data_IF_194265638828
#
_entry.id   IF_194265638828
#
_cell.length_a   1.000
_cell.length_b   1.000
_cell.length_c   1.000
_cell.angle_alpha   90.00
_cell.angle_beta   90.00
_cell.angle_gamma   90.00
#
_symmetry.space_group_name_H-M   'P 1'
#
loop_
_entity.id
_entity.type
_entity.pdbx_description
1 polymer ?
#
# COMPACT_ATOMS: atom_id res chain seq x y z
N UNK A 1 -16.12 -25.72 0.55
CA UNK A 1 -15.88 -25.10 -0.99
C UNK A 1 -16.02 -24.32 -1.19
N UNK A 2 -16.32 -23.32 -0.94
CA UNK A 2 -17.11 -21.90 -1.46
C UNK A 2 -15.55 -20.94 -0.81
N UNK A 3 -15.61 -21.02 0.17
CA UNK A 3 -14.48 -20.33 0.93
C UNK A 3 -13.11 -20.54 0.32
N UNK A 4 -12.66 -21.41 -0.06
CA UNK A 4 -11.14 -21.34 -0.61
C UNK A 4 -11.30 -21.05 -1.96
N UNK A 5 -12.72 -21.05 -2.70
CA UNK A 5 -12.51 -20.70 -4.30
C UNK A 5 -12.58 -19.17 -3.69
N UNK A 6 -13.09 -18.23 -3.27
CA UNK A 6 -12.69 -17.04 -2.90
C UNK A 6 -11.99 -16.37 -2.58
N UNK A 7 -11.11 -17.22 -1.34
CA UNK A 7 -9.56 -16.82 -0.98
C UNK A 7 -9.10 -16.86 -1.95
N UNK A 8 -9.24 -17.75 -2.95
CA UNK A 8 -8.02 -18.52 -4.54
C UNK A 8 -8.23 -16.90 -5.00
N UNK A 9 -9.34 -16.97 -5.34
CA UNK A 9 -9.97 -15.68 -6.13
C UNK A 9 -9.69 -14.30 -6.23
N UNK A 10 -9.45 -13.78 -4.59
CA UNK A 10 -8.71 -13.04 -4.02
C UNK A 10 -7.33 -12.95 -4.05
N UNK A 11 -7.00 -14.01 -3.57
CA UNK A 11 -5.30 -14.04 -3.74
C UNK A 11 -4.85 -13.76 -5.21
N UNK A 12 -5.80 -14.07 -6.29
CA UNK A 12 -5.04 -14.17 -7.60
C UNK A 12 -5.51 -12.71 -8.04
N UNK A 13 -6.61 -12.19 -7.97
CA UNK A 13 -6.85 -10.63 -7.44
C UNK A 13 -5.71 -9.85 -7.05
N UNK A 14 -5.52 -10.06 -6.14
CA UNK A 14 -3.76 -9.06 -5.15
C UNK A 14 -2.99 -9.48 -5.62
N UNK A 15 -2.61 -10.65 -6.51
CA UNK A 15 -1.69 -10.87 -7.58
C UNK A 15 -1.59 -9.83 -8.39
N UNK A 16 -2.24 -9.96 -9.18
CA UNK A 16 -2.69 -9.55 -10.74
C UNK A 16 -2.22 -7.90 -10.22
N UNK A 17 -3.35 -7.10 -9.51
CA UNK A 17 -3.36 -6.06 -8.89
C UNK A 17 -1.66 -5.33 -8.14
N UNK A 18 -1.09 -6.46 -7.54
CA UNK A 18 0.36 -6.01 -7.30
C UNK A 18 1.68 -5.80 -8.57
N UNK A 19 0.96 -7.12 -9.38
CA UNK A 19 1.63 -6.97 -10.78
C UNK A 19 2.01 -5.42 -11.02
N UNK A 20 0.91 -4.79 -11.08
CA UNK A 20 0.50 -2.99 -11.55
C UNK A 20 1.16 -2.07 -11.11
N UNK A 21 1.78 -2.25 -9.78
CA UNK A 21 1.97 -1.02 -8.35
C UNK A 21 3.88 -0.85 -8.75
N UNK A 22 4.33 -1.54 -9.35
CA UNK A 22 5.81 -1.24 -8.98
C UNK A 22 5.83 0.12 -9.74
N UNK A 23 5.18 0.44 -11.01
CA UNK A 23 5.54 1.54 -11.52
C UNK A 23 4.94 3.06 -10.90
N UNK A 24 3.85 2.63 -10.18
CA UNK A 24 3.27 3.84 -9.11
C UNK A 24 4.04 4.25 -8.12
N UNK A 25 4.32 2.61 -7.58
CA UNK A 25 5.31 2.98 -6.35
C UNK A 25 6.72 3.69 -6.38
N UNK A 26 7.45 3.47 -7.47
CA UNK A 26 8.43 4.65 -8.34
C UNK A 26 8.06 5.75 -8.60
N UNK A 27 6.73 6.19 -9.59
CA UNK A 27 6.68 7.25 -9.67
C UNK A 27 6.12 8.52 -8.25
N UNK A 28 5.79 7.88 -7.44
CA UNK A 28 5.56 8.16 -6.11
C UNK A 28 6.57 8.31 -5.08
N UNK A 29 7.17 7.64 -5.32
CA UNK A 29 8.49 7.84 -4.52
C UNK A 29 9.57 9.08 -4.70
N UNK A 30 9.38 10.13 -4.88
CA UNK A 30 9.41 11.58 -4.91
C UNK A 30 9.60 12.03 -3.69
N UNK A 31 10.63 12.60 -3.22
CA UNK A 31 11.33 13.23 -1.65
C UNK A 31 10.07 14.55 -1.59
N UNK A 32 10.13 14.77 -0.54
CA UNK A 32 9.33 16.26 -0.44
C UNK A 32 9.62 17.24 -1.07
N UNK A 33 8.64 17.58 -1.74
CA UNK A 33 9.39 19.36 -2.59
C UNK A 33 9.48 19.03 -3.82
N UNK A 34 9.52 17.60 -4.27
CA UNK A 34 10.24 17.32 -5.78
C UNK A 34 8.81 16.64 -6.22
N UNK A 35 8.91 17.16 -7.89
CA UNK A 35 8.15 16.60 -9.23
C UNK A 35 7.94 15.20 -8.63
N UNK A 36 6.83 14.27 -9.04
CA UNK A 36 6.63 12.92 -9.30
C UNK A 36 7.67 12.33 -10.20
N UNK A 37 8.63 11.32 -10.35
CA UNK A 37 9.20 10.59 -11.15
C UNK A 37 8.75 10.30 -12.33
N UNK A 38 8.85 10.97 -13.15
CA UNK A 38 8.50 11.02 -14.95
C UNK A 38 9.36 10.40 -15.71
N UNK A 39 10.88 10.23 -15.12
CA UNK A 39 11.65 9.26 -15.63
C UNK A 39 12.43 8.44 -15.36
N UNK A 40 13.02 7.29 -15.87
CA UNK A 40 13.70 6.06 -14.80
C UNK A 40 15.39 6.97 -14.39
N UNK A 41 15.97 6.40 -13.52
CA UNK A 41 17.30 7.20 -13.31
C UNK A 41 18.27 6.96 -14.27
N UNK A 42 17.92 6.67 -15.64
CA UNK A 42 18.93 6.78 -16.64
C UNK A 42 18.47 7.74 -17.74
N UNK A 43 17.33 8.78 -17.15
CA UNK A 43 16.68 9.71 -17.90
C UNK A 43 16.17 9.47 -18.99
N UNK A 44 15.78 8.10 -19.07
CA UNK A 44 14.22 7.41 -20.28
C UNK A 44 13.04 7.94 -19.56
N UNK A 45 12.27 8.45 -20.35
CA UNK A 45 10.46 8.82 -20.56
C UNK A 45 10.24 7.60 -19.68
N UNK A 46 9.03 7.44 -18.51
CA UNK A 46 8.21 6.44 -18.14
C UNK A 46 6.35 7.01 -18.29
N UNK A 47 6.85 5.75 -19.16
CA UNK A 47 5.10 5.85 -19.71
C UNK A 47 4.14 5.09 -18.83
N UNK A 48 2.99 6.13 -18.33
CA UNK A 48 1.92 5.34 -17.75
C UNK A 48 2.29 5.29 -16.45
N UNK A 49 1.17 5.07 -15.37
CA UNK A 49 1.18 4.83 -13.90
C UNK A 49 1.47 3.67 -13.62
N UNK A 50 0.77 2.46 -14.21
CA UNK A 50 0.69 1.57 -13.69
C UNK A 50 2.11 0.54 -14.77
N UNK A 51 2.33 -1.08 -13.96
CA UNK A 51 3.00 -1.82 -14.69
C UNK A 51 4.19 -2.20 -13.90
N UNK A 52 4.98 -2.30 -14.57
CA UNK A 52 6.75 -3.15 -14.48
C UNK A 52 7.52 -1.91 -14.35
N UNK A 53 8.20 -1.90 -13.17
CA UNK A 53 8.89 -0.69 -13.06
C UNK A 53 10.57 -1.23 -13.53
N UNK A 54 10.84 -1.16 -14.98
CA UNK A 54 11.92 -1.54 -15.80
C UNK A 54 11.74 -0.19 -16.88
N UNK A 55 13.36 0.11 -17.59
CA UNK A 55 13.53 0.53 -18.48
C UNK A 55 14.32 -0.19 -19.41
N UNK A 56 13.89 -0.57 -20.53
CA UNK A 56 14.75 -1.29 -21.88
C UNK A 56 15.49 -0.78 -22.62
N UNK A 57 15.78 1.15 -22.47
CA UNK A 57 16.86 1.69 -22.90
C UNK A 57 18.17 1.85 -21.80
N UNK A 58 18.11 1.54 -20.61
CA UNK A 58 19.19 1.06 -19.85
C UNK A 58 19.64 -0.18 -20.13
N UNK A 59 21.25 -0.33 -20.22
CA UNK A 59 21.90 -1.04 -20.15
C UNK A 59 22.06 -1.72 -18.39
N UNK A 60 22.14 -2.87 -18.19
CA UNK A 60 23.02 -3.20 -16.89
C UNK A 60 24.61 -3.05 -17.14
N UNK A 61 25.16 -2.27 -15.94
CA UNK A 61 26.35 -2.64 -16.00
C UNK A 61 27.26 -3.63 -16.08
N UNK A 62 28.30 -3.96 -17.12
CA UNK A 62 29.04 -4.81 -17.33
C UNK A 62 28.53 -5.62 -18.41
N UNK A 63 27.36 -5.59 -18.77
CA UNK A 63 26.63 -5.70 -20.30
C UNK A 63 26.94 -5.88 -21.70
N UNK A 64 28.39 -6.09 -21.91
CA UNK A 64 28.85 -6.37 -23.51
C UNK A 64 28.01 -6.59 -24.36
N UNK A 65 27.20 -5.09 -25.34
CA UNK A 65 26.73 -5.23 -26.27
C UNK A 65 27.29 -5.52 -27.01
N UNK A 66 27.60 -6.69 -27.71
CA UNK A 66 28.24 -7.29 -28.71
C UNK A 66 26.92 -7.80 -29.34
N UNK A 67 27.14 -7.95 -31.10
CA UNK A 67 26.14 -8.63 -31.90
C UNK A 67 26.63 -10.42 -31.85
N UNK A 68 25.28 -11.07 -30.83
CA UNK A 68 24.81 -12.31 -31.12
C UNK A 68 24.70 -12.54 -32.40
N UNK A 69 25.08 -13.43 -33.26
CA UNK A 69 24.58 -14.41 -34.80
C UNK A 69 24.07 -15.54 -34.43
N UNK A 70 23.14 -15.57 -34.83
CA UNK A 70 22.56 -17.32 -35.23
C UNK A 70 23.43 -18.38 -36.03
N UNK A 71 23.87 -19.28 -35.23
CA UNK A 71 24.83 -20.08 -35.28
C UNK A 71 24.52 -21.06 -36.62
N UNK A 72 22.97 -20.92 -37.23
CA UNK A 72 22.58 -22.12 -37.76
C UNK A 72 21.97 -21.05 -39.38
N UNK A 73 21.64 -19.41 -39.29
CA UNK A 73 20.76 -18.65 -40.25
C UNK A 73 22.51 -17.77 -40.56
N UNK A 74 22.75 -17.13 -39.52
CA UNK A 74 24.15 -16.16 -39.92
C UNK A 74 23.44 -14.96 -39.51
N UNK A 75 22.23 -14.60 -38.99
CA UNK A 75 21.48 -13.37 -38.72
C UNK A 75 22.11 -12.68 -37.39
N UNK A 76 22.06 -11.41 -37.56
CA UNK A 76 22.27 -10.86 -36.37
C UNK A 76 21.17 -10.49 -35.74
N UNK A 77 20.91 -10.98 -34.61
CA UNK A 77 19.95 -10.71 -33.68
C UNK A 77 20.45 -9.59 -32.42
N UNK A 78 19.59 -8.10 -32.35
CA UNK A 78 20.15 -7.59 -31.59
C UNK A 78 19.34 -7.78 -30.42
N UNK A 79 19.84 -8.99 -29.20
CA UNK A 79 18.86 -8.96 -28.32
C UNK A 79 19.05 -8.21 -27.38
N UNK A 80 17.51 -7.34 -27.22
CA UNK A 80 17.76 -6.11 -26.35
C UNK A 80 18.08 -6.68 -24.69
N UNK A 81 18.69 -6.26 -24.36
CA UNK A 81 19.75 -6.08 -22.95
C UNK A 81 18.49 -6.43 -21.79
N UNK A 82 18.60 -7.08 -21.03
CA UNK A 82 17.21 -7.12 -19.92
C UNK A 82 17.32 -6.03 -19.26
N UNK A 83 16.87 -5.11 -19.44
CA UNK A 83 16.58 -3.68 -18.92
C UNK A 83 16.35 -3.85 -17.54
N UNK A 84 17.68 -2.45 -17.25
CA UNK A 84 17.42 -1.97 -15.82
C UNK A 84 16.19 -1.96 -15.14
N UNK A 85 16.09 -2.70 -14.11
CA UNK A 85 14.79 -2.65 -12.71
C UNK A 85 14.76 -1.08 -12.24
N UNK A 86 14.32 -0.44 -11.76
CA UNK A 86 14.30 1.08 -11.28
C UNK A 86 13.37 1.27 -10.16
N UNK A 87 12.21 0.11 -9.66
CA UNK A 87 11.36 -0.17 -8.97
C UNK A 87 11.39 -0.87 -8.17
N UNK A 88 10.48 -0.89 -7.23
CA UNK A 88 10.07 -1.98 -6.34
C UNK A 88 10.03 -3.82 -7.15
N UNK A 89 10.37 -4.91 -6.28
CA UNK A 89 10.01 -5.78 -6.52
C UNK A 89 8.68 -6.47 -7.29
N UNK A 90 8.28 -6.67 -8.47
CA UNK A 90 7.10 -7.08 -9.08
C UNK A 90 6.65 -7.98 -8.14
N UNK A 91 7.27 -9.40 -7.98
CA UNK A 91 6.95 -11.15 -7.20
C UNK A 91 6.72 -10.25 -5.62
N UNK A 92 7.83 -9.34 -5.19
CA UNK A 92 7.32 -9.35 -3.93
C UNK A 92 6.07 -8.56 -3.61
N UNK A 93 5.60 -7.47 -4.65
CA UNK A 93 4.67 -6.67 -4.66
C UNK A 93 3.16 -7.51 -4.89
N UNK A 94 3.01 -8.52 -5.56
CA UNK A 94 2.61 -9.65 -5.97
C UNK A 94 1.97 -10.45 -4.69
N UNK A 95 3.41 -10.62 -4.23
CA UNK A 95 3.18 -12.13 -3.15
C UNK A 95 2.50 -11.11 -2.14
N UNK A 96 2.92 -10.01 -1.53
CA UNK A 96 2.25 -9.19 -0.25
C UNK A 96 0.93 -8.55 -1.06
N UNK A 97 0.47 -8.21 -2.03
CA UNK A 97 -0.68 -8.51 -2.33
C UNK A 97 -1.94 -9.17 -1.92
N UNK A 98 -1.26 -10.53 -2.55
CA UNK A 98 -2.21 -11.45 -2.94
C UNK A 98 -2.01 -11.99 -1.52
N UNK A 99 -1.26 -12.15 -0.27
CA UNK A 99 -1.38 -12.31 0.60
C UNK A 99 -2.36 -11.36 1.70
N UNK A 100 -2.85 -10.27 1.49
CA UNK A 100 -3.21 -8.99 1.91
C UNK A 100 -4.75 -9.55 1.67
N UNK A 101 -4.87 -9.44 0.24
CA UNK A 101 -6.00 -9.83 -0.41
C UNK A 101 -6.93 -11.79 0.01
N UNK A 102 -6.21 -12.36 0.52
CA UNK A 102 -6.61 -13.46 0.46
C UNK A 102 -6.85 -13.29 2.01
N UNK A 103 -6.25 -12.51 3.32
CA UNK A 103 -6.44 -12.85 4.24
C UNK A 103 -7.99 -12.02 5.00
N UNK A 104 -7.83 -10.89 3.83
CA UNK A 104 -9.57 -10.52 4.03
C UNK A 104 -10.32 -11.13 3.33
N UNK A 105 -10.62 -11.87 2.37
CA UNK A 105 -11.49 -12.73 1.67
C UNK A 105 -11.62 -13.94 2.94
N UNK A 106 -10.66 -14.25 3.47
CA UNK A 106 -10.53 -15.54 4.71
C UNK A 106 -11.11 -14.77 5.96
N UNK A 107 -11.36 -13.52 6.23
CA UNK A 107 -11.94 -12.73 7.72
C UNK A 107 -12.79 -11.97 7.19
N UNK A 108 -13.25 -11.98 5.79
CA UNK A 108 -14.94 -11.26 5.73
C UNK A 108 -15.67 -12.55 5.30
N UNK A 109 -15.44 -13.52 4.45
CA UNK A 109 -16.28 -14.28 3.48
C UNK A 109 -17.16 -13.94 2.55
N UNK A 110 -18.63 -13.62 2.13
CA UNK A 110 -19.03 -13.61 1.41
C UNK A 110 -19.55 -12.45 1.27
N UNK A 111 -19.01 -11.64 2.21
CA UNK A 111 -20.14 -10.45 2.74
C UNK A 111 -19.73 -9.36 1.75
N UNK A 112 -20.52 -7.97 1.35
CA UNK A 112 -20.42 -7.11 -0.08
C UNK A 112 -18.89 -6.48 0.61
N UNK A 113 -18.99 -6.17 1.81
CA UNK A 113 -17.98 -5.21 2.13
C UNK A 113 -16.76 -5.63 1.56
N UNK A 114 -16.64 -7.49 1.63
CA UNK A 114 -15.33 -7.78 0.94
C UNK A 114 -14.80 -6.98 -0.93
N UNK A 115 -15.71 -6.63 -1.39
CA UNK A 115 -15.24 -6.05 -2.56
C UNK A 115 -14.60 -4.19 -2.24
N UNK A 116 -14.92 -4.06 -1.44
CA UNK A 116 -14.56 -2.63 -0.77
C UNK A 116 -12.80 -2.85 -0.19
N UNK A 117 -12.38 -4.08 0.06
CA UNK A 117 -11.53 -4.52 0.77
C UNK A 117 -10.62 -5.06 -0.05
N UNK A 118 -11.09 -5.83 -1.40
CA UNK A 118 -10.38 -5.94 -2.18
C UNK A 118 -9.86 -4.97 -3.35
N UNK A 119 -10.24 -3.35 -3.32
CA UNK A 119 -10.26 -2.62 -3.84
C UNK A 119 -9.28 -1.61 -3.34
N UNK A 120 -9.33 -1.69 -2.14
CA UNK A 120 -8.29 -0.83 -1.09
C UNK A 120 -7.61 -1.52 -0.49
N UNK A 121 -7.36 -2.30 -0.13
CA UNK A 121 -6.34 -3.42 -0.07
C UNK A 121 -4.86 -3.44 -1.16
N UNK A 122 -4.87 -3.30 -2.21
CA UNK A 122 -3.65 -3.32 -2.98
C UNK A 122 -3.38 -1.10 -2.54
N UNK A 123 -4.19 -0.55 -2.62
CA UNK A 123 -3.99 0.73 -2.67
C UNK A 123 -3.22 1.27 -0.93
N UNK A 124 -3.79 0.32 -0.17
CA UNK A 124 -3.08 0.52 1.05
C UNK A 124 -1.87 -0.20 1.04
N UNK A 125 -1.57 -1.23 0.13
CA UNK A 125 0.29 -1.94 0.04
C UNK A 125 0.50 -0.65 -0.58
N UNK A 126 0.35 0.09 -1.86
CA UNK A 126 1.55 0.87 -2.40
C UNK A 126 1.44 2.10 -1.73
N UNK A 127 0.53 2.76 -0.79
CA UNK A 127 0.81 3.65 -0.06
C UNK A 127 1.86 3.82 1.34
N UNK A 128 1.91 2.21 1.75
CA UNK A 128 3.11 1.21 2.59
C UNK A 128 4.11 1.15 1.79
N UNK A 129 4.18 1.12 0.54
CA UNK A 129 5.56 0.68 0.20
C UNK A 129 6.50 2.38 0.07
N UNK A 130 5.36 3.74 -1.02
CA UNK A 130 5.89 5.09 -0.69
C UNK A 130 5.73 5.72 0.04
N UNK A 131 5.82 5.31 1.10
CA UNK A 131 5.46 6.28 2.54
C UNK A 131 7.04 5.18 3.32
N UNK A 132 7.20 4.02 2.69
CA UNK A 132 8.40 3.16 3.46
C UNK A 132 9.91 3.54 3.21
N UNK A 133 9.77 4.26 1.64
CA UNK A 133 10.45 4.58 0.37
C UNK A 133 11.16 6.17 0.64
N UNK A 134 10.12 6.80 1.07
CA UNK A 134 10.45 8.77 1.00
C UNK A 134 9.63 9.56 2.24
N UNK A 135 9.40 8.46 2.95
CA UNK A 135 8.49 9.34 4.01
C UNK A 135 7.36 10.07 3.68
N UNK A 136 6.75 9.89 2.78
CA UNK A 136 5.78 11.24 2.50
C UNK A 136 4.90 9.94 1.78
N UNK A 137 3.09 10.88 1.88
CA UNK A 137 2.12 10.12 1.76
C UNK A 137 1.55 11.01 0.36
N UNK A 138 1.28 10.44 -1.13
CA UNK A 138 0.54 11.08 -1.77
C UNK A 138 -0.41 11.73 -1.91
N UNK A 139 -0.85 12.87 -2.07
CA UNK A 139 -2.42 13.61 -1.49
C UNK A 139 -3.02 13.03 -2.90
N UNK A 140 -2.28 12.85 -3.89
CA UNK A 140 -3.83 12.45 -4.84
C UNK A 140 -3.87 10.50 -4.66
N UNK A 141 -3.37 10.22 -3.68
CA UNK A 141 -3.37 8.48 -2.97
C UNK A 141 -4.69 8.96 -1.44
N UNK A 142 -4.04 9.13 -0.95
CA UNK A 142 -4.54 9.39 0.58
C UNK A 142 -5.84 9.75 0.86
N UNK A 143 -6.49 10.97 0.07
CA UNK A 143 -7.58 11.62 -0.05
C UNK A 143 -8.34 10.74 -1.01
N UNK A 144 -8.18 10.31 -2.11
CA UNK A 144 -9.04 9.38 -2.96
C UNK A 144 -9.62 8.40 -1.96
N UNK A 145 -8.02 7.75 -0.89
CA UNK A 145 -8.55 6.60 -0.28
C UNK A 145 -9.48 6.56 0.62
N UNK A 146 -9.75 7.60 1.42
CA UNK A 146 -10.71 7.89 2.52
C UNK A 146 -11.56 8.23 1.90
N UNK A 147 -12.18 9.00 0.25
CA UNK A 147 -13.28 9.26 0.11
C UNK A 147 -13.64 8.22 -0.68
N UNK A 148 -12.95 6.92 -1.36
CA UNK A 148 -13.36 5.98 -1.81
C UNK A 148 -13.82 4.91 -0.15
N UNK A 149 -13.32 4.68 0.65
CA UNK A 149 -13.64 4.00 1.57
C UNK A 149 -14.88 4.03 2.49
N UNK A 150 -15.22 5.65 2.21
CA UNK A 150 -16.37 6.28 3.05
C UNK A 150 -17.58 6.31 2.37
N UNK A 151 -17.23 6.03 0.73
CA UNK A 151 -18.21 6.34 -0.46
C UNK A 151 -18.82 4.74 -0.69
N UNK A 152 -17.49 4.11 -0.87
CA UNK A 152 -17.86 2.71 -0.69
C UNK A 152 -18.70 1.56 0.01
N UNK A 153 -18.23 1.79 1.45
CA UNK A 153 -18.69 1.85 2.31
C UNK A 153 -20.27 2.29 2.72
N UNK A 154 -20.59 3.40 2.16
CA UNK A 154 -21.80 4.03 1.91
C UNK A 154 -23.10 3.45 1.30
N UNK A 155 -22.23 2.75 0.52
CA UNK A 155 -23.00 2.06 -1.15
C UNK A 155 -23.62 0.42 -0.51
N UNK A 156 -22.55 -0.08 0.38
CA UNK A 156 -22.42 -1.46 0.91
C UNK A 156 -23.76 -1.19 2.09
N UNK A 157 -23.52 -0.29 2.71
CA UNK A 157 -24.68 -0.21 3.84
C UNK A 157 -25.94 -0.20 2.89
N UNK A 158 -26.11 0.06 1.99
CA UNK A 158 -27.85 -0.15 0.90
C UNK A 158 -28.13 -1.35 0.75
N UNK A 159 -26.51 -2.46 0.37
CA UNK A 159 -27.23 -3.76 0.26
C UNK A 159 -27.11 -4.67 1.84
N UNK A 160 -28.14 -5.56 1.67
CA UNK A 160 -28.30 -6.93 2.73
C UNK A 160 -27.10 -7.50 3.06
N UNK A 161 -27.08 -8.16 4.24
CA UNK A 161 -25.43 -8.87 4.44
C UNK A 161 -24.82 -7.99 5.38
N UNK A 162 -24.81 -6.72 4.71
CA UNK A 162 -23.48 -6.54 5.54
C UNK A 162 -22.98 -6.18 7.29
N UNK A 163 -21.77 -6.23 7.82
CA UNK A 163 -21.52 -6.98 8.90
C UNK A 163 -21.88 -5.22 9.59
N UNK A 164 -21.53 -4.64 9.02
CA UNK A 164 -20.65 -3.33 9.63
C UNK A 164 -21.95 -2.40 9.20
N UNK A 165 -21.00 -0.81 10.31
CA UNK A 165 -22.33 0.39 10.10
C UNK A 165 -21.79 1.54 9.73
N UNK A 166 -22.16 2.21 8.02
CA UNK A 166 -21.76 3.13 8.05
C UNK A 166 -21.28 4.46 8.80
N UNK A 167 -22.38 4.78 9.60
CA UNK A 167 -22.43 5.84 10.59
C UNK A 167 -20.98 5.73 11.80
N UNK A 168 -20.97 4.64 12.25
CA UNK A 168 -19.52 3.99 13.00
C UNK A 168 -18.23 4.55 12.01
N UNK A 169 -17.99 4.02 10.73
CA UNK A 169 -17.10 4.27 9.89
C UNK A 169 -16.94 5.89 9.50
N UNK A 170 -18.14 6.31 9.35
CA UNK A 170 -17.39 8.01 9.39
C UNK A 170 -17.10 8.66 10.57
N UNK A 171 -17.94 7.78 12.04
CA UNK A 171 -16.89 8.65 12.96
C UNK A 171 -16.00 8.25 13.50
N UNK A 172 -15.39 6.75 13.02
CA UNK A 172 -14.54 6.36 13.33
C UNK A 172 -12.95 6.83 12.28
N UNK A 173 -13.70 7.53 11.27
CA UNK A 173 -12.71 8.51 9.80
C UNK A 173 -12.18 10.00 10.94
N UNK A 174 -13.49 10.25 11.67
CA UNK A 174 -13.31 11.94 12.38
C UNK A 174 -12.16 11.45 13.35
N UNK A 175 -12.98 10.62 14.05
CA UNK A 175 -12.09 10.29 15.15
C UNK A 175 -10.48 10.40 15.41
N UNK A 176 -10.47 9.45 14.23
CA UNK A 176 -9.12 8.86 14.31
C UNK A 176 -8.33 10.14 13.14
N UNK A 177 -8.42 10.63 12.47
CA UNK A 177 -8.22 11.81 11.58
C UNK A 177 -7.99 13.31 12.44
N UNK A 178 -8.91 13.59 13.24
CA UNK A 178 -8.81 14.67 13.95
C UNK A 178 -8.16 14.51 15.89
N UNK A 179 -7.95 12.71 16.25
CA UNK A 179 -6.49 12.14 16.91
C UNK A 179 -5.07 12.24 16.98
N UNK A 180 -5.11 11.86 15.38
CA UNK A 180 -3.44 12.30 14.21
C UNK A 180 -3.82 13.55 14.25
N UNK A 181 -4.10 14.36 13.60
CA UNK A 181 -4.44 15.76 13.44
C UNK A 181 -3.86 16.73 14.83
N UNK A 182 -4.34 15.89 16.08
CA UNK A 182 -4.08 16.69 17.58
C UNK A 182 -2.30 16.07 17.80
N UNK A 183 -2.29 14.74 17.20
CA UNK A 183 -0.84 14.20 17.40
C UNK A 183 0.28 15.45 16.77
N UNK A 184 -0.28 15.49 15.07
CA UNK A 184 0.71 16.59 14.40
C UNK A 184 0.65 17.60 14.80
N UNK A 185 -0.09 18.38 15.86
CA UNK A 185 0.04 19.80 16.49
C UNK A 185 1.09 19.68 17.30
N UNK A 186 0.93 18.59 18.37
CA UNK A 186 1.91 18.65 19.54
C UNK A 186 3.04 18.19 18.92
N UNK A 187 3.26 17.81 18.21
CA UNK A 187 4.69 17.14 17.30
C UNK A 187 4.87 17.18 15.73
N UNK A 188 4.79 18.55 15.17
CA UNK A 188 4.79 18.64 13.66
C UNK A 188 6.20 18.04 12.99
N UNK A 189 7.27 17.78 13.75
CA UNK A 189 8.60 17.58 13.56
C UNK A 189 8.38 15.92 13.20
N UNK A 190 7.73 15.41 14.14
CA UNK A 190 7.53 13.28 14.49
C UNK A 190 6.72 13.27 13.68
N UNK A 191 5.54 14.07 12.72
CA UNK A 191 4.54 12.83 12.00
C UNK A 191 4.20 13.99 10.79
N UNK A 192 4.14 13.08 9.71
CA UNK A 192 3.97 14.07 8.64
C UNK A 192 2.28 14.12 8.71
N UNK A 193 1.77 15.40 7.80
CA UNK A 193 0.34 15.48 7.60
C UNK A 193 -0.21 14.60 6.88
N UNK A 194 0.54 13.64 5.78
CA UNK A 194 -0.01 12.92 5.03
C UNK A 194 -0.44 11.73 6.33
N UNK A 195 0.06 10.98 7.24
CA UNK A 195 -0.49 10.47 8.36
C UNK A 195 -2.05 11.07 9.09
N UNK A 196 -2.40 12.27 9.16
CA UNK A 196 -3.74 12.57 9.34
C UNK A 196 -4.60 12.26 8.41
N UNK A 197 -4.36 12.78 6.86
CA UNK A 197 -4.65 12.14 5.94
C UNK A 197 -5.20 10.87 6.02
N UNK A 198 -4.38 9.72 6.13
CA UNK A 198 -3.72 8.70 5.78
C UNK A 198 -5.13 7.90 6.84
N UNK A 199 -5.14 8.32 8.47
CA UNK A 199 -6.29 8.25 9.23
C UNK A 199 -7.51 8.28 9.00
N UNK A 200 -8.18 9.34 8.54
CA UNK A 200 -9.63 9.61 7.86
C UNK A 200 -9.63 8.06 7.30
N UNK A 201 -8.69 7.52 6.47
CA UNK A 201 -9.35 6.23 5.59
C UNK A 201 -9.19 5.16 6.35
N UNK A 202 -8.02 4.88 6.97
CA UNK A 202 -7.81 4.26 8.12
C UNK A 202 -9.02 3.94 9.19
N UNK A 203 -9.61 5.44 10.13
CA UNK A 203 -10.91 5.36 10.45
C UNK A 203 -12.11 5.18 9.84
N UNK A 204 -12.50 5.51 8.67
CA UNK A 204 -13.39 4.73 8.25
C UNK A 204 -13.22 2.72 7.57
N UNK A 205 -12.54 2.49 7.49
CA UNK A 205 -11.99 1.17 7.30
C UNK A 205 -12.27 0.59 8.80
N UNK A 206 -11.43 0.75 10.18
CA UNK A 206 -12.06 -0.06 10.97
C UNK A 206 -13.29 0.72 11.79
N UNK A 207 -13.73 1.70 11.53
CA UNK A 207 -14.97 2.24 12.47
C UNK A 207 -15.96 1.52 11.56
N UNK A 208 -16.05 0.50 10.76
CA UNK A 208 -16.85 -0.11 9.95
C UNK A 208 -17.41 -1.48 10.94
N UNK A 209 -16.30 -2.15 11.12
CA UNK A 209 -16.52 -2.71 12.52
C UNK A 209 -16.56 -2.49 13.71
N UNK A 210 -16.30 -1.04 13.86
CA UNK A 210 -17.15 -0.58 15.54
C UNK A 210 -15.75 0.08 16.03
N UNK A 211 -15.91 0.41 17.19
CA UNK A 211 -15.08 1.58 18.49
C UNK A 211 -13.69 0.14 18.48
N UNK A 212 -14.26 -0.92 18.91
CA UNK A 212 -13.48 -1.85 19.42
C UNK A 212 -12.37 -2.32 18.44
N UNK A 213 -12.80 -2.27 17.08
CA UNK A 213 -11.85 -2.14 15.96
C UNK A 213 -10.97 -1.54 16.05
N UNK A 214 -11.63 -0.07 16.10
CA UNK A 214 -10.83 1.32 15.68
C UNK A 214 -9.45 1.00 16.87
N UNK A 215 -10.21 1.03 17.98
CA UNK A 215 -8.99 0.61 19.30
C UNK A 215 -7.99 0.16 19.06
N UNK A 216 -8.23 -1.64 18.39
CA UNK A 216 -7.20 -2.26 18.68
C UNK A 216 -6.70 -2.62 17.14
N UNK A 217 -7.19 -1.34 15.65
CA UNK A 217 -6.22 -1.71 15.48
C UNK A 217 -4.75 -0.41 15.27
N UNK A 218 -5.83 1.07 15.69
CA UNK A 218 -4.93 1.71 16.17
C UNK A 218 -3.55 1.54 17.24
N UNK A 219 -4.27 0.75 18.00
CA UNK A 219 -3.28 0.19 19.26
C UNK A 219 -2.35 -0.50 18.53
N UNK A 220 -2.30 -1.66 17.57
CA UNK A 220 -1.58 -2.59 17.03
C UNK A 220 -0.59 -1.27 16.05
N UNK A 221 -0.70 -0.36 15.49
CA UNK A 221 -0.16 0.22 14.65
C UNK A 221 1.06 0.80 15.34
N UNK A 222 0.20 1.17 16.53
CA UNK A 222 1.27 2.23 17.06
C UNK A 222 2.47 0.79 17.57
N UNK A 223 2.14 -0.22 18.15
CA UNK A 223 3.07 -1.54 19.06
C UNK A 223 3.93 -1.58 17.43
N UNK A 224 3.44 -1.80 16.07
CA UNK A 224 4.37 -1.78 15.68
C UNK A 224 5.57 -0.91 15.02
N UNK A 225 5.18 0.30 14.92
CA UNK A 225 5.95 1.58 15.10
C UNK A 225 7.11 1.61 16.13
N UNK A 226 6.06 1.27 17.47
CA UNK A 226 7.40 1.02 18.79
C UNK A 226 8.09 -0.29 18.79
N UNK A 227 7.93 -1.16 18.30
CA UNK A 227 8.55 -2.50 18.25
C UNK A 227 9.25 -2.16 17.24
N UNK A 228 9.42 -1.62 15.87
CA UNK A 228 10.26 -1.29 14.49
C UNK A 228 11.02 0.00 15.18
N UNK A 229 10.62 0.75 15.51
CA UNK A 229 11.81 2.10 16.19
C UNK A 229 12.61 1.18 17.28
N UNK A 230 12.21 0.74 18.67
CA UNK A 230 12.80 -0.05 19.22
C UNK A 230 14.00 -0.60 18.73
N UNK A 231 13.42 -1.33 17.70
CA UNK A 231 14.78 -2.37 17.20
C UNK A 231 15.41 -1.31 16.20
N UNK A 232 15.52 -0.76 15.71
CA UNK A 232 16.83 0.07 14.99
C UNK A 232 17.25 0.86 16.06
N UNK A 233 16.85 1.04 17.12
CA UNK A 233 17.46 1.92 18.34
C UNK A 233 18.69 1.17 18.68
N UNK A 234 18.18 -0.56 18.98
CA UNK A 234 18.37 -1.20 19.99
C UNK A 234 19.79 -2.13 19.12
N UNK A 235 19.85 -1.84 17.50
CA UNK A 235 20.37 -2.07 16.96
C UNK A 235 21.89 -0.68 16.18
N UNK A 236 21.61 0.11 16.55
CA UNK A 236 22.69 1.27 16.64
C UNK A 236 22.15 2.06 15.45
N UNK A 237 21.00 1.72 14.41
CA UNK A 237 21.02 2.36 13.30
C UNK A 237 19.73 3.34 13.24
N UNK A 238 19.24 3.81 14.30
CA UNK A 238 18.91 5.35 14.49
C UNK A 238 18.98 6.06 15.80
N UNK A 239 18.97 7.01 15.69
CA UNK A 239 19.37 8.12 16.87
C UNK A 239 18.17 8.65 17.15
N UNK A 240 18.24 9.78 18.28
CA UNK A 240 16.73 10.36 18.17
C UNK A 240 16.11 11.36 17.72
N UNK A 241 16.81 11.29 16.27
CA UNK A 241 16.21 12.60 15.32
C UNK A 241 16.40 11.92 13.88
N UNK A 242 16.34 10.33 13.75
CA UNK A 242 15.77 9.20 13.15
C UNK A 242 14.35 9.63 12.55
N UNK A 243 14.20 10.06 11.51
CA UNK A 243 12.19 10.15 11.37
C UNK A 243 12.20 8.67 10.89
N UNK A 244 11.14 7.88 11.06
CA UNK A 244 10.50 7.04 10.88
C UNK A 244 9.37 6.60 10.21
N UNK A 245 9.21 6.58 8.84
CA UNK A 245 7.68 6.02 8.31
C UNK A 245 6.84 5.85 9.05
N UNK A 246 5.64 5.97 9.52
CA UNK A 246 4.46 5.79 10.35
C UNK A 246 3.69 5.54 9.41
N UNK A 247 3.09 5.89 8.31
CA UNK A 247 1.70 5.25 7.40
C UNK A 247 2.05 3.96 7.14
N UNK A 248 3.31 3.11 7.23
CA UNK A 248 3.06 1.06 7.19
C UNK A 248 2.48 0.76 8.42
N UNK A 249 2.56 1.30 9.51
CA UNK A 249 2.82 1.00 10.83
C UNK A 249 0.57 1.02 11.10
N UNK A 250 0.67 2.18 10.61
CA UNK A 250 -0.74 2.89 10.66
C UNK A 250 -1.70 1.75 10.05
N UNK A 251 -1.71 1.59 8.27
CA UNK A 251 -2.05 0.83 7.72
C UNK A 251 -1.78 -0.66 8.22
N UNK A 252 -1.01 -1.08 8.47
CA UNK A 252 -0.76 -2.78 8.85
C UNK A 252 -1.37 -2.98 10.25
N UNK A 253 -1.86 -2.19 11.13
CA UNK A 253 -2.31 -2.04 12.44
C UNK A 253 -3.83 -1.52 12.04
N UNK A 254 -4.17 -0.80 10.68
CA UNK A 254 -5.57 -1.00 10.37
C UNK A 254 -5.79 -2.31 9.58
N UNK A 255 -5.08 -2.82 9.30
CA UNK A 255 -5.30 -4.40 8.43
C UNK A 255 -5.62 -5.31 10.11
N UNK A 256 -4.72 -5.02 10.90
CA UNK A 256 -5.24 -6.10 11.85
C UNK A 256 -6.21 -5.97 12.70
N UNK A 257 -6.11 -4.59 12.63
CA UNK A 257 -8.35 -4.71 13.10
C UNK A 257 -9.25 -4.49 12.42
N UNK A 258 -8.91 -4.81 11.12
CA UNK A 258 -9.95 -5.25 10.42
C UNK A 258 -10.16 -6.59 10.40
N UNK A 259 -9.09 -7.20 10.15
CA UNK A 259 -8.95 -8.51 10.40
C UNK A 259 -10.02 -9.23 11.48
N UNK A 260 -9.49 -8.76 12.93
CA UNK A 260 -10.54 -8.64 13.51
C UNK A 260 -11.36 -8.51 13.54
N UNK A 261 -12.12 -6.96 13.77
CA UNK A 261 -13.41 -6.54 13.21
C UNK A 261 -14.14 -7.49 12.48
N UNK A 262 -13.94 -7.83 11.26
CA UNK A 262 -14.33 -8.86 10.43
C UNK A 262 -14.36 -10.49 10.61
N UNK A 263 -13.94 -10.89 11.65
CA UNK A 263 -13.88 -12.48 11.77
C UNK A 263 -14.93 -12.51 13.05
N UNK A 264 -15.14 -11.60 13.82
CA UNK A 264 -15.79 -10.86 14.86
C UNK A 264 -17.20 -10.50 14.30
N UNK A 265 -17.31 -10.08 13.46
CA UNK A 265 -18.98 -9.72 12.80
C UNK A 265 -19.57 -10.58 12.10
#
# INVERSE_FOLDING_TARGET
>A
MTDLVLVAGAAAWGAVAGTLLPRAAYRFSAPAGEAWHTECPGGHPVGGWLGRARCAECVPPGTVTGPTYDATTGTEYHRAPPGVRYGPSRLALAAVTALVCAALAAATGTRPELGVWLLLGPLGVLLAVVDFRVQRLPDPLTLPFAGAALALLGLVALVPEHAGEWTTALLGALALGAGYFVLFLINPGGMGFGDVKLALGAGAVLGWYGWPAVMLGTLAGFVFGAVYGGALVVARRAGRKTAIPFGPFLIGGAFVGLLIGAYAA
#
